data_IF_089633551525
#
_entry.id   IF_089633551525
#
_cell.length_a   1.000
_cell.length_b   1.000
_cell.length_c   1.000
_cell.angle_alpha   90.00
_cell.angle_beta   90.00
_cell.angle_gamma   90.00
#
_symmetry.space_group_name_H-M   'P 1'
#
loop_
_entity.id
_entity.type
_entity.pdbx_description
1 polymer ?
#
# COMPACT_ATOMS: atom_id res chain seq x y z
N UNK A 1 -46.54 -18.21 26.52
CA UNK A 1 -45.56 -17.12 26.41
C UNK A 1 -44.12 -17.93 26.56
N UNK A 2 -43.43 -18.77 27.21
CA UNK A 2 -41.76 -19.46 27.04
C UNK A 2 -41.86 -19.99 25.34
N UNK A 3 -42.91 -20.02 24.89
CA UNK A 3 -42.42 -20.89 23.44
C UNK A 3 -42.48 -19.94 22.42
N UNK A 4 -42.58 -18.35 22.18
CA UNK A 4 -42.69 -17.16 21.82
C UNK A 4 -41.42 -16.73 21.36
N UNK A 5 -40.82 -16.64 22.56
CA UNK A 5 -39.15 -16.43 23.21
C UNK A 5 -38.00 -17.07 21.87
N UNK A 6 -38.72 -18.11 21.86
CA UNK A 6 -37.53 -19.81 21.22
C UNK A 6 -37.38 -19.31 19.39
N UNK A 7 -38.61 -18.70 19.29
CA UNK A 7 -38.89 -18.79 17.59
C UNK A 7 -38.33 -17.02 17.74
N UNK A 8 -38.11 -16.38 18.31
CA UNK A 8 -37.92 -15.08 17.51
C UNK A 8 -36.23 -14.99 17.91
N UNK A 9 -35.29 -15.76 19.33
CA UNK A 9 -34.00 -16.09 18.83
C UNK A 9 -33.64 -16.92 17.97
N UNK A 10 -34.69 -17.49 17.21
CA UNK A 10 -34.14 -18.45 16.12
C UNK A 10 -33.92 -17.95 14.62
N UNK A 11 -34.31 -16.19 14.81
CA UNK A 11 -34.58 -15.91 13.40
C UNK A 11 -33.76 -14.46 13.77
N UNK A 12 -32.79 -14.28 14.57
CA UNK A 12 -31.94 -13.26 14.99
C UNK A 12 -30.60 -13.56 14.75
N UNK A 13 -30.52 -14.79 14.84
CA UNK A 13 -29.01 -15.16 14.62
C UNK A 13 -28.57 -15.71 13.25
N UNK A 14 -29.56 -16.13 12.49
CA UNK A 14 -28.71 -16.01 10.88
C UNK A 14 -28.80 -14.96 10.29
N UNK A 15 -29.52 -13.81 11.03
CA UNK A 15 -29.34 -12.51 9.70
C UNK A 15 -28.06 -11.79 10.28
N UNK A 16 -27.20 -11.68 11.46
CA UNK A 16 -26.23 -11.10 11.39
C UNK A 16 -24.91 -11.63 10.81
N UNK A 17 -25.42 -12.87 10.22
CA UNK A 17 -24.01 -13.72 9.48
C UNK A 17 -23.80 -13.41 8.02
N UNK A 18 -25.23 -12.61 7.48
CA UNK A 18 -24.81 -12.11 6.16
C UNK A 18 -24.19 -10.71 6.34
N UNK A 19 -23.36 -9.99 7.16
CA UNK A 19 -22.62 -9.58 6.34
C UNK A 19 -21.81 -9.82 5.12
N UNK A 20 -22.16 -9.31 4.22
CA UNK A 20 -21.93 -9.43 2.82
C UNK A 20 -20.51 -8.77 3.10
N UNK A 21 -19.70 -9.45 2.58
CA UNK A 21 -17.82 -8.96 2.55
C UNK A 21 -18.41 -8.09 1.30
N UNK A 22 -18.15 -7.03 1.65
CA UNK A 22 -18.40 -5.77 0.33
C UNK A 22 -17.87 -5.85 -0.24
N UNK A 23 -17.47 -6.31 -1.54
CA UNK A 23 -17.04 -6.52 -2.64
C UNK A 23 -15.27 -5.31 -2.58
N UNK A 24 -14.41 -5.53 -1.32
CA UNK A 24 -13.21 -5.37 -1.35
C UNK A 24 -12.44 -5.69 -2.33
N UNK A 25 -11.84 -4.80 -3.80
CA UNK A 25 -10.93 -4.96 -4.40
C UNK A 25 -9.72 -5.99 -4.44
N UNK A 26 -9.85 -7.06 -4.48
CA UNK A 26 -9.10 -8.25 -4.11
C UNK A 26 -7.66 -8.03 -5.19
N UNK A 27 -6.58 -7.40 -4.78
CA UNK A 27 -5.34 -7.27 -4.80
C UNK A 27 -4.66 -8.44 -5.38
N UNK A 28 -4.34 -8.70 -5.95
CA UNK A 28 -3.75 -10.36 -6.39
C UNK A 28 -2.41 -10.29 -6.60
N UNK A 29 -1.73 -10.71 -5.90
CA UNK A 29 -0.14 -10.77 -6.73
C UNK A 29 0.22 -11.33 -8.21
N UNK A 30 1.29 -10.98 -8.43
CA UNK A 30 1.38 -11.77 -10.25
C UNK A 30 0.73 -11.07 -11.72
N UNK A 31 -0.54 -10.58 -11.09
CA UNK A 31 -1.60 -9.97 -12.05
C UNK A 31 -1.17 -8.48 -12.00
N UNK A 32 -0.90 -7.73 -10.43
CA UNK A 32 -0.81 -5.96 -10.55
C UNK A 32 0.72 -5.90 -9.74
N UNK A 33 1.54 -6.96 -9.67
CA UNK A 33 2.89 -7.24 -9.53
C UNK A 33 3.74 -6.20 -10.44
N UNK A 34 4.22 -5.22 -10.09
CA UNK A 34 5.14 -4.10 -11.12
C UNK A 34 6.50 -4.99 -11.47
N UNK A 35 6.62 -4.64 -13.22
CA UNK A 35 7.40 -5.34 -13.28
C UNK A 35 8.66 -4.28 -14.08
N UNK A 36 9.41 -4.43 -14.24
CA UNK A 36 10.98 -3.96 -14.87
C UNK A 36 10.68 -2.94 -16.17
N UNK A 37 10.34 -1.65 -16.30
CA UNK A 37 9.79 -0.85 -17.76
C UNK A 37 8.09 0.13 -16.79
N UNK A 38 7.89 -0.73 -16.38
CA UNK A 38 6.63 0.47 -15.86
C UNK A 38 7.03 1.78 -15.12
N UNK A 39 6.06 2.31 -15.77
CA UNK A 39 5.65 3.80 -14.84
C UNK A 39 4.63 4.29 -14.16
N UNK A 40 4.64 4.34 -13.07
CA UNK A 40 2.98 4.81 -12.61
C UNK A 40 3.13 5.86 -11.80
N UNK A 41 2.18 6.97 -11.91
CA UNK A 41 1.90 8.18 -11.03
C UNK A 41 1.27 7.90 -9.68
N UNK A 42 2.28 8.12 -8.38
CA UNK A 42 1.56 7.82 -7.50
C UNK A 42 0.88 9.21 -7.19
N UNK A 43 -0.69 8.50 -6.44
CA UNK A 43 -1.34 9.87 -6.45
C UNK A 43 -1.54 9.84 -4.96
N UNK A 44 -1.53 11.08 -3.65
CA UNK A 44 -1.68 11.01 -2.83
C UNK A 44 -2.71 11.47 -2.22
N UNK A 45 -4.06 11.23 -1.47
CA UNK A 45 -5.27 11.70 -0.92
C UNK A 45 -4.86 13.04 0.09
N UNK A 46 -5.49 13.85 0.22
CA UNK A 46 -5.62 14.77 1.49
C UNK A 46 -6.07 13.95 2.54
N UNK A 47 -5.70 14.54 4.32
CA UNK A 47 -6.21 14.30 4.93
C UNK A 47 -7.28 14.22 5.19
N UNK A 48 -8.07 12.82 5.28
CA UNK A 48 -9.70 12.69 6.05
C UNK A 48 -9.56 12.76 7.43
N UNK A 49 -10.42 13.27 8.41
CA UNK A 49 -10.72 13.02 9.81
C UNK A 49 -12.22 12.34 10.29
N UNK A 50 -12.44 11.06 10.86
CA UNK A 50 -13.23 10.15 10.81
C UNK A 50 -14.24 10.82 11.93
N UNK A 51 -13.95 12.59 12.26
CA UNK A 51 -15.19 13.62 13.34
C UNK A 51 -14.41 13.01 14.55
N UNK A 52 -14.98 13.80 16.05
CA UNK A 52 -14.94 13.51 17.01
C UNK A 52 -15.16 12.58 17.66
N UNK A 53 -16.11 11.72 17.67
CA UNK A 53 -16.60 10.44 17.95
C UNK A 53 -15.56 9.11 18.27
N UNK A 54 -15.47 8.76 19.10
CA UNK A 54 -14.57 7.74 19.63
C UNK A 54 -14.78 6.21 18.24
N UNK A 55 -14.75 5.64 18.98
CA UNK A 55 -15.20 3.89 17.89
C UNK A 55 -15.90 3.62 17.24
N UNK A 56 -16.40 3.60 16.29
CA UNK A 56 -17.10 3.16 15.18
C UNK A 56 -17.56 3.89 14.38
N UNK A 57 -17.28 5.29 14.10
CA UNK A 57 -17.38 6.12 13.28
C UNK A 57 -17.25 5.75 11.69
N UNK A 58 -18.36 6.49 11.12
CA UNK A 58 -18.14 6.45 9.31
C UNK A 58 -17.26 7.45 8.87
N UNK A 59 -16.18 6.89 8.12
CA UNK A 59 -15.07 7.69 7.79
C UNK A 59 -15.51 8.46 6.47
N UNK A 60 -16.00 9.70 6.45
CA UNK A 60 -16.19 10.69 5.04
C UNK A 60 -15.27 10.83 4.65
N UNK A 61 -15.40 10.39 3.19
CA UNK A 61 -13.93 10.33 1.77
C UNK A 61 -14.77 11.26 0.79
N UNK A 62 -15.68 11.99 0.68
CA UNK A 62 -16.16 12.72 -0.10
C UNK A 62 -15.48 13.56 -0.44
N UNK A 63 -14.81 14.33 0.25
CA UNK A 63 -14.29 15.58 -0.08
C UNK A 63 -12.92 15.48 -0.20
N UNK A 64 -12.15 14.02 -0.29
CA UNK A 64 -10.71 13.58 -0.43
C UNK A 64 -10.94 14.16 -2.52
N UNK A 65 -9.81 15.46 -2.29
CA UNK A 65 -9.66 15.43 -3.81
C UNK A 65 -7.63 15.00 -4.07
N UNK A 66 -7.42 13.80 -4.97
CA UNK A 66 -5.89 13.68 -5.00
C UNK A 66 -5.46 14.59 -5.29
N UNK A 67 -4.05 14.65 -5.07
CA UNK A 67 -2.81 15.29 -5.36
C UNK A 67 -2.02 14.38 -6.26
N UNK A 68 -1.45 14.92 -7.49
CA UNK A 68 -0.56 13.92 -8.16
C UNK A 68 0.95 13.78 -7.30
N UNK A 69 1.32 12.57 -6.88
CA UNK A 69 2.52 12.46 -6.32
C UNK A 69 3.85 11.97 -7.52
N UNK A 70 4.93 12.13 -6.63
CA UNK A 70 5.89 11.45 -7.84
C UNK A 70 5.89 10.57 -8.57
N UNK A 71 6.92 9.95 -9.78
CA UNK A 71 6.74 8.92 -10.54
C UNK A 71 6.87 7.78 -9.87
N UNK A 72 6.71 6.87 -9.65
CA UNK A 72 6.96 5.15 -9.48
C UNK A 72 7.65 4.50 -10.67
N UNK A 73 9.25 4.68 -10.42
CA UNK A 73 9.63 3.82 -12.13
C UNK A 73 10.41 2.55 -11.69
N UNK A 74 9.66 1.42 -12.30
CA UNK A 74 10.00 0.22 -12.09
C UNK A 74 10.91 -0.23 -13.00
N UNK A 75 12.37 -0.95 -12.36
CA UNK A 75 13.65 -0.97 -13.29
C UNK A 75 14.11 -2.26 -12.68
N UNK A 76 15.03 -2.74 -13.69
CA UNK A 76 15.99 -4.27 -13.49
C UNK A 76 16.36 -3.97 -12.29
N UNK A 77 16.33 -4.72 -11.25
CA UNK A 77 17.37 -4.57 -10.11
C UNK A 77 18.99 -4.37 -10.52
N UNK A 78 19.33 -4.92 -11.70
CA UNK A 78 20.65 -5.32 -12.00
C UNK A 78 21.37 -4.09 -12.66
N UNK A 79 20.73 -3.11 -13.23
CA UNK A 79 21.21 -1.97 -13.45
C UNK A 79 21.13 -1.12 -12.50
N UNK A 80 20.75 -0.93 -11.55
CA UNK A 80 20.76 -0.22 -10.38
C UNK A 80 22.16 -0.49 -9.39
N UNK A 81 22.68 0.39 -8.53
CA UNK A 81 23.81 0.81 -7.74
C UNK A 81 23.97 -0.24 -6.48
N UNK A 82 22.71 -0.59 -5.74
CA UNK A 82 22.49 -1.71 -5.15
C UNK A 82 22.01 -2.91 -5.33
N UNK A 83 21.55 -2.98 -6.64
CA UNK A 83 21.22 -4.57 -7.13
C UNK A 83 21.85 -5.61 -6.57
N UNK A 84 23.23 -5.48 -6.83
CA UNK A 84 23.87 -6.67 -6.52
C UNK A 84 23.62 -6.91 -4.82
N UNK A 85 23.40 -6.29 -3.81
CA UNK A 85 23.22 -6.65 -2.52
C UNK A 85 21.57 -7.23 -2.25
N UNK A 86 20.72 -7.16 -3.26
CA UNK A 86 19.22 -8.00 -3.01
C UNK A 86 19.41 -9.08 -4.16
N UNK A 87 19.99 -10.05 -4.55
CA UNK A 87 20.44 -11.08 -5.01
C UNK A 87 18.96 -11.84 -5.77
N UNK A 88 17.74 -11.91 -5.15
CA UNK A 88 16.18 -12.45 -5.37
C UNK A 88 15.75 -10.77 -5.48
N UNK A 89 15.60 -9.87 -5.71
CA UNK A 89 14.62 -8.88 -6.50
C UNK A 89 14.39 -9.34 -7.83
N UNK A 90 13.46 -9.08 -7.99
CA UNK A 90 12.96 -9.13 -9.38
C UNK A 90 12.68 -7.60 -10.02
N UNK A 91 12.31 -6.77 -9.28
CA UNK A 91 11.75 -5.53 -9.61
C UNK A 91 12.61 -4.39 -8.73
N UNK A 92 13.09 -3.14 -9.35
CA UNK A 92 13.27 -2.62 -8.19
C UNK A 92 12.56 -0.80 -8.72
N UNK A 93 12.00 -0.38 -7.65
CA UNK A 93 11.67 1.41 -7.72
C UNK A 93 12.50 2.14 -7.50
N UNK A 94 13.17 2.64 -8.88
CA UNK A 94 14.07 3.64 -8.35
C UNK A 94 13.32 5.37 -9.05
N UNK A 95 13.18 6.14 -8.13
CA UNK A 95 12.71 7.23 -8.81
C UNK A 95 14.11 8.62 -9.30
N UNK A 96 13.51 8.50 -10.41
CA UNK A 96 14.31 9.05 -11.77
C UNK A 96 15.39 10.50 -11.07
N UNK A 97 16.27 10.38 -11.58
CA UNK A 97 17.39 11.12 -11.64
C UNK A 97 18.21 11.20 -10.45
N UNK A 98 17.79 10.11 -9.12
CA UNK A 98 18.31 9.20 -8.23
C UNK A 98 19.08 8.19 -8.11
N UNK A 99 19.91 7.49 -7.23
CA UNK A 99 20.71 6.30 -6.70
C UNK A 99 19.68 5.72 -6.22
N UNK A 100 18.92 6.06 -5.17
CA UNK A 100 18.36 5.17 -4.06
C UNK A 100 17.17 4.71 -5.21
N UNK A 101 17.05 3.05 -4.76
CA UNK A 101 15.88 2.18 -4.75
C UNK A 101 15.58 1.13 -3.51
N UNK A 102 13.80 1.39 -3.59
CA UNK A 102 13.57 0.05 -2.86
C UNK A 102 13.74 -1.42 -3.93
N UNK A 103 13.86 -2.46 -3.24
CA UNK A 103 14.02 -3.66 -4.00
C UNK A 103 13.03 -4.73 -3.69
N UNK A 104 12.28 -5.57 -4.33
CA UNK A 104 11.14 -5.96 -4.10
C UNK A 104 11.35 -7.64 -5.19
N UNK A 105 10.82 -8.20 -4.20
CA UNK A 105 10.57 -9.77 -4.85
C UNK A 105 8.88 -9.74 -5.31
N UNK A 106 8.97 -9.92 -6.63
CA UNK A 106 7.92 -9.90 -7.33
C UNK A 106 7.66 -11.83 -7.42
N UNK A 107 6.01 -12.84 -7.35
CA UNK A 107 5.86 -13.63 -7.54
C UNK A 107 4.86 -14.09 -7.58
N UNK A 108 3.87 -15.06 -8.49
CA UNK A 108 2.88 -15.76 -8.24
C UNK A 108 2.03 -15.33 -7.18
N UNK A 109 3.25 -15.64 -5.79
CA UNK A 109 2.37 -15.94 -4.47
C UNK A 109 2.52 -14.57 -3.75
N UNK A 110 3.21 -13.66 -4.32
CA UNK A 110 3.53 -12.12 -3.43
C UNK A 110 4.45 -11.24 -3.80
N UNK A 111 4.02 -10.02 -3.35
CA UNK A 111 4.97 -9.22 -3.42
C UNK A 111 5.43 -8.29 -2.25
N UNK A 112 6.81 -8.48 -2.35
CA UNK A 112 7.65 -8.54 -0.92
C UNK A 112 8.49 -7.30 -1.04
N UNK A 113 8.65 -6.47 0.00
CA UNK A 113 9.64 -5.46 -0.21
C UNK A 113 11.39 -6.31 0.73
N UNK A 114 12.64 -6.18 -0.27
CA UNK A 114 13.40 -6.33 0.34
C UNK A 114 14.24 -5.88 1.17
N UNK A 115 13.96 -4.42 0.59
CA UNK A 115 15.01 -3.53 1.69
C UNK A 115 15.19 -2.45 0.35
N UNK A 116 15.99 -1.58 0.91
CA UNK A 116 16.27 -0.23 0.72
C UNK A 116 18.16 -0.08 0.49
N UNK A 117 18.52 0.60 -0.77
CA UNK A 117 19.85 0.97 -0.73
C UNK A 117 19.66 2.50 -1.17
N UNK A 118 20.77 3.07 -0.64
CA UNK A 118 20.80 4.48 -0.51
C UNK A 118 22.31 4.69 -0.86
N UNK A 119 22.90 4.91 -2.13
CA UNK A 119 24.37 5.65 -1.88
C UNK A 119 24.93 6.95 -0.77
N UNK A 120 26.16 6.38 -0.58
CA UNK A 120 26.91 7.86 -0.23
C UNK A 120 26.99 9.11 -0.32
N UNK A 121 26.67 8.99 -1.91
CA UNK A 121 26.23 10.46 -2.27
C UNK A 121 25.13 10.89 -1.59
N UNK A 122 23.97 10.13 -1.44
CA UNK A 122 22.67 10.54 -0.92
C UNK A 122 22.47 11.17 0.39
N UNK A 123 23.57 10.64 0.84
CA UNK A 123 23.27 10.41 2.91
C UNK A 123 23.89 12.27 3.15
N UNK A 124 24.29 12.31 2.14
CA UNK A 124 24.77 14.34 2.34
C UNK A 124 23.65 15.24 2.59
N UNK A 125 22.29 14.43 1.72
CA UNK A 125 21.39 15.96 1.89
C UNK A 125 20.84 15.54 3.51
N UNK A 126 21.51 15.38 4.41
CA UNK A 126 21.03 15.89 5.74
C UNK A 126 22.18 16.91 6.18
N UNK A 127 22.46 18.13 5.35
CA UNK A 127 23.11 18.83 6.30
C UNK A 127 22.36 20.12 6.58
N UNK A 128 21.77 20.34 7.27
CA UNK A 128 20.94 22.20 7.40
C UNK A 128 19.96 21.95 7.55
N UNK A 129 18.66 21.72 7.24
CA UNK A 129 17.59 21.96 6.67
C UNK A 129 16.69 20.86 7.48
N UNK A 130 17.08 20.20 8.68
CA UNK A 130 15.24 19.73 9.41
C UNK A 130 15.99 19.61 10.86
N UNK A 131 16.37 20.83 11.66
CA UNK A 131 16.15 20.93 13.42
C UNK A 131 15.23 21.57 13.59
N UNK A 132 14.06 20.66 13.80
CA UNK A 132 13.04 21.47 14.39
C UNK A 132 13.03 21.57 16.07
#
# INVERSE_FOLDING_TARGET
MRHLVSCLLAFIVPTIMACTAAAQPTLTSGTYSPVPGELFTGTSMGLSWPGPGGAGQTWDFSNLVGAAGGLNNYVDPVITLGGALFPTATVANQYPGFDNAFYYEATSAGYSELGFYAPPSNVRSCSILFCS
#
